data_IF_058179715658
#
_entry.id   IF_058179715658
#
_cell.length_a   1.000
_cell.length_b   1.000
_cell.length_c   1.000
_cell.angle_alpha   90.00
_cell.angle_beta   90.00
_cell.angle_gamma   90.00
#
_symmetry.space_group_name_H-M   'P 1'
#
loop_
_entity.id
_entity.type
_entity.pdbx_description
1 polymer ?
#
# COMPACT_ATOMS: atom_id res chain seq x y z
N UNK A 1 21.47 2.21 -19.15
CA UNK A 1 21.12 2.47 -17.35
C UNK A 1 22.09 1.00 -16.49
N UNK A 2 22.84 1.47 -15.66
CA UNK A 2 24.51 0.85 -15.21
C UNK A 2 23.43 -0.01 -14.16
N UNK A 3 24.54 -0.93 -13.71
CA UNK A 3 24.33 -1.97 -12.72
C UNK A 3 23.99 -0.74 -11.55
N UNK A 4 24.51 0.64 -11.25
CA UNK A 4 24.64 1.28 -10.56
C UNK A 4 23.02 1.58 -9.96
N UNK A 5 22.47 1.57 -10.83
CA UNK A 5 20.54 2.46 -10.76
C UNK A 5 19.90 1.16 -10.14
N UNK A 6 19.86 0.06 -10.79
CA UNK A 6 19.44 -1.23 -10.12
C UNK A 6 19.51 -1.26 -8.52
N UNK A 7 21.10 -1.13 -8.39
CA UNK A 7 21.47 -1.34 -6.79
C UNK A 7 20.50 0.01 -6.19
N UNK A 8 20.88 1.52 -6.55
CA UNK A 8 20.16 2.35 -6.06
C UNK A 8 19.13 2.30 -5.41
N UNK A 9 18.05 1.58 -6.23
CA UNK A 9 16.43 1.39 -6.13
C UNK A 9 16.74 0.27 -4.89
N UNK A 10 17.58 -0.43 -5.11
CA UNK A 10 17.73 -2.17 -3.90
C UNK A 10 18.03 -1.19 -2.93
N UNK A 11 18.98 -0.22 -2.25
CA UNK A 11 19.81 0.25 -1.35
C UNK A 11 18.80 1.68 -0.55
N UNK A 12 17.69 2.23 -1.85
CA UNK A 12 16.77 2.96 -0.63
C UNK A 12 15.50 2.48 -0.14
N UNK A 13 15.37 1.05 -0.34
CA UNK A 13 13.99 0.40 0.42
C UNK A 13 14.88 -0.67 1.79
N UNK A 14 16.32 -0.60 1.67
CA UNK A 14 16.66 -1.04 2.28
C UNK A 14 17.43 -0.03 3.66
N UNK A 15 17.45 1.22 3.32
CA UNK A 15 17.64 2.14 4.62
C UNK A 15 16.28 2.44 4.86
N UNK A 16 15.56 2.79 4.43
CA UNK A 16 14.11 2.84 4.94
C UNK A 16 13.50 2.14 6.29
N UNK A 17 13.86 0.61 6.42
CA UNK A 17 13.59 -0.55 7.20
C UNK A 17 14.23 -0.40 8.45
N UNK A 18 15.93 -0.58 8.04
CA UNK A 18 17.03 -0.07 9.08
C UNK A 18 17.02 1.15 9.93
N UNK A 19 16.24 2.10 10.23
CA UNK A 19 15.91 3.34 10.72
C UNK A 19 14.84 2.73 11.93
N UNK A 20 13.83 2.15 11.29
CA UNK A 20 12.55 1.78 12.08
C UNK A 20 13.06 0.91 13.08
N UNK A 21 13.79 -0.22 13.06
CA UNK A 21 14.03 -1.25 14.06
C UNK A 21 15.49 -0.69 14.72
N UNK A 22 15.97 0.18 15.25
CA UNK A 22 17.06 0.59 16.00
C UNK A 22 16.55 1.55 16.51
N UNK A 23 14.93 2.36 16.76
CA UNK A 23 14.69 3.12 17.66
C UNK A 23 13.61 2.46 18.64
N UNK A 24 13.27 0.98 18.49
CA UNK A 24 12.54 0.19 19.56
C UNK A 24 12.90 -0.08 20.44
N UNK A 25 14.32 -0.18 20.40
CA UNK A 25 15.19 -1.47 21.71
C UNK A 25 15.76 -0.13 22.64
N UNK A 26 15.16 0.49 23.48
CA UNK A 26 15.62 1.19 25.15
C UNK A 26 14.87 1.14 25.43
N UNK A 27 14.18 0.38 26.74
CA UNK A 27 13.85 0.73 28.14
C UNK A 27 13.18 -0.32 29.22
N UNK A 28 14.13 -1.04 29.83
CA UNK A 28 13.03 -2.46 30.64
C UNK A 28 14.29 -2.78 30.86
N UNK A 29 14.71 -2.31 32.54
CA UNK A 29 14.58 -2.99 33.60
C UNK A 29 14.80 -2.68 34.77
N UNK A 30 13.63 -2.84 35.53
CA UNK A 30 13.94 -3.14 37.09
C UNK A 30 12.88 -3.78 37.22
N UNK A 31 13.02 -5.00 38.57
CA UNK A 31 12.32 -5.51 38.88
C UNK A 31 12.04 -4.91 40.60
N UNK A 32 10.58 -5.55 41.29
CA UNK A 32 10.35 -5.23 42.44
C UNK A 32 8.86 -5.30 42.77
N UNK A 33 8.66 -6.78 42.74
CA UNK A 33 7.03 -6.86 44.07
C UNK A 33 7.72 -6.94 45.80
N UNK A 34 6.67 -6.25 46.07
CA UNK A 34 5.94 -6.99 47.44
C UNK A 34 4.65 -7.43 47.57
N UNK A 35 3.66 -8.14 47.91
CA UNK A 35 2.33 -8.50 48.68
C UNK A 35 1.48 -7.20 49.34
N UNK A 36 0.55 -8.05 49.09
CA UNK A 36 -0.53 -7.79 50.93
C UNK A 36 -1.32 -6.71 51.12
N UNK A 37 -2.34 -6.41 51.53
CA UNK A 37 -3.03 -6.65 52.31
C UNK A 37 -4.28 -6.08 52.03
N UNK A 38 -5.47 -7.22 52.55
CA UNK A 38 -7.19 -6.80 52.49
C UNK A 38 -7.17 -5.73 53.46
N UNK A 39 -8.43 -4.95 53.64
CA UNK A 39 -9.35 -4.54 54.24
C UNK A 39 -10.40 -3.86 53.65
N UNK A 40 -11.76 -4.67 53.72
CA UNK A 40 -13.26 -4.19 54.04
C UNK A 40 -13.45 -2.92 54.80
N UNK A 41 -14.17 -1.82 54.02
CA UNK A 41 -15.43 -1.40 54.58
C UNK A 41 -16.54 -1.01 53.86
N UNK A 42 -17.78 -1.19 54.42
CA UNK A 42 -18.73 -0.77 53.83
C UNK A 42 -19.16 0.53 54.37
N UNK A 43 -19.87 0.90 53.98
CA UNK A 43 -20.87 2.35 54.50
C UNK A 43 -21.55 3.16 53.47
N UNK A 44 -23.06 2.91 53.59
CA UNK A 44 -23.97 2.94 52.95
C UNK A 44 -24.58 4.79 53.28
N UNK A 45 -24.42 5.33 52.71
CA UNK A 45 -25.26 6.53 52.90
C UNK A 45 -26.30 7.36 51.72
N UNK A 46 -27.63 6.92 52.08
CA UNK A 46 -28.55 7.73 51.50
C UNK A 46 -28.56 9.36 52.06
N UNK A 47 -29.26 9.97 51.14
CA UNK A 47 -29.98 11.31 50.77
C UNK A 47 -30.10 12.31 49.88
N UNK A 48 -31.13 12.64 49.39
CA UNK A 48 -32.43 13.56 49.37
C UNK A 48 -32.88 14.10 48.37
N UNK A 49 -33.57 13.61 47.53
CA UNK A 49 -34.46 14.55 46.13
C UNK A 49 -34.96 15.74 47.00
N UNK A 50 -34.21 16.77 45.95
CA UNK A 50 -34.87 18.04 46.74
C UNK A 50 -35.55 18.78 45.27
N UNK A 51 -37.11 18.24 45.20
CA UNK A 51 -37.59 19.11 43.92
C UNK A 51 -37.94 20.73 44.41
N UNK A 52 -37.52 21.37 43.87
CA UNK A 52 -37.60 23.10 43.58
C UNK A 52 -38.58 23.41 42.14
N UNK A 53 -39.97 23.28 42.47
CA UNK A 53 -40.96 23.72 41.86
C UNK A 53 -40.66 25.61 41.58
N UNK A 54 -40.22 25.97 39.88
CA UNK A 54 -40.31 27.32 40.31
C UNK A 54 -41.34 27.52 39.13
N UNK A 55 -41.82 28.58 39.60
CA UNK A 55 -43.73 29.23 39.08
C UNK A 55 -43.18 29.77 37.58
N UNK A 56 -44.63 29.60 36.81
CA UNK A 56 -44.54 30.76 34.95
C UNK A 56 -44.79 32.21 35.76
N UNK A 57 -43.78 33.03 34.87
CA UNK A 57 -44.20 34.35 34.63
C UNK A 57 -44.04 34.76 33.42
N UNK A 58 -45.16 35.15 32.70
CA UNK A 58 -45.20 35.41 31.20
C UNK A 58 -44.71 37.00 31.10
N UNK A 59 -44.25 37.11 30.35
CA UNK A 59 -44.20 38.75 29.76
C UNK A 59 -43.87 38.83 28.20
N UNK A 60 -44.80 39.07 27.57
CA UNK A 60 -44.51 39.55 26.00
C UNK A 60 -43.42 40.80 25.98
N UNK A 61 -42.49 40.78 25.32
CA UNK A 61 -42.23 41.70 24.07
C UNK A 61 -41.17 41.46 23.57
N UNK A 62 -41.36 41.81 22.10
CA UNK A 62 -40.64 42.57 21.24
C UNK A 62 -39.34 41.17 20.53
N UNK A 63 -40.04 41.27 18.85
CA UNK A 63 -39.34 40.80 17.73
C UNK A 63 -38.48 41.92 17.51
N UNK A 64 -36.67 41.58 17.20
CA UNK A 64 -36.11 42.43 17.08
C UNK A 64 -35.34 41.25 16.19
N UNK A 65 -35.27 41.12 15.05
CA UNK A 65 -34.76 41.01 13.35
C UNK A 65 -32.77 41.21 13.49
N UNK A 66 -32.48 40.36 14.25
CA UNK A 66 -30.77 40.74 13.91
C UNK A 66 -30.19 39.01 13.50
N UNK A 67 -30.51 39.22 12.06
CA UNK A 67 -29.62 37.91 11.39
C UNK A 67 -28.25 38.23 11.60
N UNK A 68 -28.04 37.59 12.81
CA UNK A 68 -26.83 36.57 12.68
C UNK A 68 -26.78 35.92 11.78
N UNK A 69 -25.81 36.30 10.68
CA UNK A 69 -25.10 35.80 9.22
C UNK A 69 -23.95 35.39 10.18
N UNK A 70 -23.98 33.77 10.51
CA UNK A 70 -23.12 32.65 10.83
C UNK A 70 -22.09 32.89 9.89
N UNK A 71 -20.92 33.25 9.74
CA UNK A 71 -20.00 33.39 9.15
C UNK A 71 -19.37 32.03 9.14
N UNK A 72 -19.49 31.29 8.52
CA UNK A 72 -18.84 30.03 8.39
C UNK A 72 -17.33 30.03 8.44
N UNK A 73 -16.63 30.26 9.28
CA UNK A 73 -15.33 30.30 9.38
C UNK A 73 -14.52 29.10 8.86
N UNK A 74 -14.50 28.99 7.64
CA UNK A 74 -13.73 27.44 7.31
C UNK A 74 -12.67 27.69 7.97
N UNK A 75 -12.08 27.54 8.71
CA UNK A 75 -10.88 27.13 9.40
C UNK A 75 -9.67 26.63 8.15
N UNK A 76 -8.86 27.54 7.77
CA UNK A 76 -7.88 27.15 6.62
C UNK A 76 -7.50 25.45 6.88
N UNK A 77 -7.84 24.50 6.44
CA UNK A 77 -7.27 23.79 6.70
C UNK A 77 -6.37 22.97 6.65
N UNK A 78 -5.21 22.73 7.76
CA UNK A 78 -3.98 22.81 7.83
C UNK A 78 -3.25 21.94 6.51
N UNK A 79 -4.09 21.45 5.99
CA UNK A 79 -3.49 20.79 4.76
C UNK A 79 -3.39 21.71 3.24
N UNK A 80 -2.28 21.39 2.75
CA UNK A 80 -2.34 22.75 1.78
C UNK A 80 -2.59 22.41 0.27
N UNK A 81 -2.98 21.03 0.25
CA UNK A 81 -3.35 20.77 -1.01
C UNK A 81 -4.81 20.03 -1.25
N UNK A 82 -5.64 19.90 -1.52
CA UNK A 82 -6.32 18.53 -2.12
C UNK A 82 -6.57 17.92 -3.17
N UNK A 83 -6.65 16.91 -2.92
CA UNK A 83 -6.93 16.01 -4.60
C UNK A 83 -8.08 15.03 -4.20
N UNK A 84 -9.19 14.94 -5.53
CA UNK A 84 -10.28 14.32 -5.43
C UNK A 84 -9.78 13.29 -6.38
N UNK A 85 -9.56 11.76 -6.42
CA UNK A 85 -9.17 10.82 -7.32
C UNK A 85 -9.63 9.67 -7.14
N UNK A 86 -10.65 9.15 -7.80
CA UNK A 86 -10.92 7.64 -7.78
C UNK A 86 -12.19 7.65 -6.60
N UNK A 87 -12.65 8.22 -6.36
CA UNK A 87 -13.62 8.83 -4.64
C UNK A 87 -13.38 9.04 -4.00
N UNK A 88 -11.77 8.74 -3.60
CA UNK A 88 -10.91 9.20 -2.82
C UNK A 88 -10.72 10.63 -2.68
N UNK A 89 -10.45 10.96 -1.51
CA UNK A 89 -9.34 12.97 -0.75
C UNK A 89 -8.48 12.11 -0.29
N UNK A 90 -7.13 12.53 -1.21
CA UNK A 90 -6.25 12.83 -0.78
C UNK A 90 -5.99 14.17 -0.08
N UNK A 91 -5.40 14.49 1.14
CA UNK A 91 -4.73 15.93 1.85
C UNK A 91 -3.15 16.16 2.15
N UNK A 92 -2.66 17.17 1.36
CA UNK A 92 -1.33 16.71 1.46
C UNK A 92 -0.44 18.14 1.95
N UNK A 93 -0.11 17.45 2.75
CA UNK A 93 0.86 17.99 3.76
C UNK A 93 2.30 18.26 2.72
N UNK A 94 2.76 19.53 2.79
CA UNK A 94 3.99 20.32 2.11
C UNK A 94 4.63 20.98 3.43
N UNK A 95 5.80 19.65 3.87
CA UNK A 95 7.09 19.78 4.98
C UNK A 95 8.16 20.29 4.44
N UNK A 96 8.65 21.67 5.25
CA UNK A 96 9.78 22.40 4.24
C UNK A 96 9.61 22.76 2.60
N UNK A 97 8.25 22.63 2.21
CA UNK A 97 8.13 23.57 0.89
C UNK A 97 9.45 24.21 0.23
N UNK A 98 10.02 23.30 -0.84
CA UNK A 98 11.01 23.84 -1.52
C UNK A 98 10.70 25.34 -2.23
N UNK A 99 9.43 25.15 -3.08
CA UNK A 99 9.34 26.24 -3.86
C UNK A 99 7.68 26.30 -4.40
N UNK A 100 6.74 27.03 -4.90
CA UNK A 100 5.89 26.62 -5.74
C UNK A 100 5.77 25.42 -6.37
N UNK A 101 6.79 25.94 -7.40
CA UNK A 101 7.05 25.24 -8.81
C UNK A 101 7.15 23.79 -8.32
N UNK A 102 7.84 23.51 -7.37
CA UNK A 102 8.28 22.30 -6.46
C UNK A 102 7.08 21.43 -6.18
N UNK A 103 5.71 22.50 -5.88
CA UNK A 103 5.06 21.88 -4.94
C UNK A 103 4.14 21.25 -6.13
N UNK A 104 4.07 22.18 -7.53
CA UNK A 104 2.91 21.65 -8.97
C UNK A 104 3.62 20.29 -9.14
N UNK A 105 5.13 20.33 -9.27
CA UNK A 105 5.77 18.74 -9.56
C UNK A 105 5.09 17.76 -8.67
N UNK A 106 5.12 17.86 -7.17
CA UNK A 106 4.79 16.85 -6.24
C UNK A 106 3.06 16.79 -6.65
N UNK A 107 2.18 17.72 -6.87
CA UNK A 107 0.95 17.34 -7.21
C UNK A 107 0.87 16.72 -8.14
N UNK A 108 1.18 16.73 -9.62
CA UNK A 108 1.20 16.08 -10.44
C UNK A 108 1.32 14.59 -10.67
N UNK A 109 2.98 14.16 -9.47
CA UNK A 109 3.11 13.11 -9.52
C UNK A 109 2.39 12.09 -8.32
N UNK A 110 1.69 12.80 -7.34
CA UNK A 110 0.53 12.19 -6.69
C UNK A 110 -0.59 12.11 -7.40
N UNK A 111 -0.71 12.71 -8.05
CA UNK A 111 -2.13 12.85 -9.34
C UNK A 111 -1.97 11.62 -9.90
N UNK A 112 -0.74 10.94 -10.57
CA UNK A 112 -0.77 10.01 -11.37
C UNK A 112 -0.07 9.07 -10.75
N UNK A 113 0.11 8.21 -9.23
CA UNK A 113 0.03 7.16 -9.00
C UNK A 113 -1.31 6.88 -8.10
N UNK A 114 -1.93 8.05 -7.72
CA UNK A 114 -3.49 7.82 -7.31
C UNK A 114 -4.36 7.33 -8.80
N UNK A 115 -3.96 7.75 -9.71
CA UNK A 115 -5.27 7.30 -10.95
C UNK A 115 -4.62 6.06 -10.69
N UNK A 116 -3.07 5.38 -11.53
CA UNK A 116 -2.36 3.91 -11.37
C UNK A 116 -3.16 2.95 -10.03
N UNK A 117 -3.08 3.38 -9.32
CA UNK A 117 -4.09 2.89 -8.38
C UNK A 117 -4.97 2.44 -8.13
N UNK A 118 -5.86 3.97 -8.86
CA UNK A 118 -7.91 3.64 -8.89
C UNK A 118 -8.30 2.79 -10.15
N UNK A 119 -7.15 2.77 -11.12
CA UNK A 119 -7.53 2.31 -12.28
C UNK A 119 -7.27 0.72 -12.22
N UNK A 120 -6.26 -0.04 -11.01
CA UNK A 120 -5.75 -1.50 -10.62
C UNK A 120 -6.85 -1.67 -9.84
N UNK A 121 -7.33 -1.08 -9.10
CA UNK A 121 -8.65 -1.11 -7.87
C UNK A 121 -9.47 -1.10 -8.15
N UNK A 122 -9.91 -0.29 -9.23
CA UNK A 122 -11.07 0.24 -9.61
C UNK A 122 -11.94 1.27 -8.63
N UNK A 123 -11.36 1.47 -7.80
CA UNK A 123 -11.28 2.58 -7.27
C UNK A 123 -10.34 3.35 -6.11
N UNK A 124 -10.27 4.11 -6.04
CA UNK A 124 -9.04 4.74 -4.57
C UNK A 124 -9.32 4.25 -3.74
N UNK A 125 -7.86 3.25 -2.84
CA UNK A 125 -8.53 2.14 -2.07
C UNK A 125 -9.07 2.48 -0.71
N UNK A 126 -9.22 4.00 -0.19
CA UNK A 126 -9.54 4.38 1.25
C UNK A 126 -10.29 5.94 0.97
N UNK A 127 -11.53 6.55 1.64
CA UNK A 127 -12.62 7.23 1.36
C UNK A 127 -11.63 8.64 1.30
N UNK A 128 -10.07 8.42 2.62
CA UNK A 128 -9.27 9.71 2.73
C UNK A 128 -8.08 9.02 2.67
N UNK A 129 -7.45 9.61 2.26
CA UNK A 129 -5.67 9.64 2.87
C UNK A 129 -5.01 11.07 2.99
N UNK A 130 -4.23 10.56 4.29
CA UNK A 130 -3.37 12.11 4.71
C UNK A 130 -1.76 11.82 3.95
N UNK A 131 -1.48 12.73 3.46
CA UNK A 131 -0.06 12.34 2.25
C UNK A 131 0.99 13.60 2.97
N UNK A 132 1.39 13.36 3.52
CA UNK A 132 2.97 14.31 3.74
C UNK A 132 3.81 14.11 3.10
N UNK A 133 4.34 15.20 2.39
CA UNK A 133 5.81 15.55 1.97
C UNK A 133 6.63 16.27 2.39
N UNK A 134 7.55 16.29 2.51
CA UNK A 134 9.06 16.77 3.12
C UNK A 134 10.08 16.59 1.76
N UNK A 135 10.67 18.09 2.01
CA UNK A 135 11.97 18.38 0.93
C UNK A 135 12.94 18.08 1.48
N UNK A 136 13.71 17.11 0.83
CA UNK A 136 14.93 16.64 0.52
C UNK A 136 16.28 17.05 -0.39
N UNK A 137 17.30 16.43 -0.23
CA UNK A 137 18.16 17.29 -0.91
C UNK A 137 18.20 15.91 -2.62
N UNK A 138 18.34 16.67 -3.71
CA UNK A 138 18.46 15.96 -4.99
C UNK A 138 17.30 15.81 -5.89
N UNK A 139 17.18 15.26 -6.28
CA UNK A 139 15.62 15.07 -7.44
C UNK A 139 15.17 13.56 -7.47
N UNK A 140 14.79 12.83 -6.41
CA UNK A 140 14.46 11.22 -6.80
C UNK A 140 13.32 11.76 -5.33
N UNK A 141 12.38 10.91 -5.56
CA UNK A 141 11.49 10.73 -3.95
C UNK A 141 12.42 9.40 -3.29
N UNK A 142 12.34 9.50 -1.81
CA UNK A 142 12.51 8.47 -0.88
C UNK A 142 11.89 8.62 0.13
N UNK A 143 12.07 7.59 1.25
CA UNK A 143 11.90 7.18 2.55
C UNK A 143 9.98 7.39 2.74
N UNK A 144 9.61 6.63 1.84
CA UNK A 144 7.87 6.68 1.91
C UNK A 144 7.94 5.11 2.94
N UNK A 145 6.80 5.46 3.61
CA UNK A 145 6.19 4.69 4.30
C UNK A 145 4.20 4.95 4.23
N UNK A 146 3.71 4.10 4.59
CA UNK A 146 2.23 3.82 4.62
C UNK A 146 1.90 3.68 5.81
N UNK A 147 0.95 3.62 6.18
CA UNK A 147 0.30 3.56 7.97
C UNK A 147 -1.02 3.49 8.15
N UNK A 148 -1.48 2.61 8.67
CA UNK A 148 -2.97 2.56 8.87
C UNK A 148 -3.20 3.15 10.10
N UNK A 149 -2.79 2.84 10.85
CA UNK A 149 -3.13 2.81 12.49
C UNK A 149 -3.50 4.98 12.52
N UNK A 150 -4.32 4.91 13.32
CA UNK A 150 -5.08 6.55 13.06
C UNK A 150 -5.65 6.63 11.72
N UNK A 151 -5.93 6.02 11.29
CA UNK A 151 -6.44 6.30 9.61
C UNK A 151 -5.29 6.30 8.73
N UNK A 152 -5.80 6.43 7.18
CA UNK A 152 -4.32 5.71 6.49
C UNK A 152 -3.80 7.38 5.93
N UNK A 153 -2.54 7.01 6.22
CA UNK A 153 -1.96 8.04 5.87
C UNK A 153 0.04 7.54 5.51
N UNK A 154 0.37 8.05 4.87
CA UNK A 154 2.09 8.33 3.87
C UNK A 154 2.73 9.50 4.57
N UNK A 155 3.84 8.99 4.41
CA UNK A 155 5.16 10.28 4.67
C UNK A 155 5.97 9.47 3.38
N UNK A 156 6.25 10.62 3.08
CA UNK A 156 7.68 10.94 1.90
C UNK A 156 8.45 11.86 2.02
N UNK A 157 9.71 11.32 1.38
CA UNK A 157 10.88 13.13 1.26
C UNK A 157 10.52 13.23 -0.61
N UNK A 158 10.18 14.32 -0.76
CA UNK A 158 10.84 14.24 -2.25
C UNK A 158 11.89 15.36 -2.80
N UNK A 159 12.80 15.12 -3.44
CA UNK A 159 14.09 15.78 -4.05
C UNK A 159 13.58 17.19 -4.20
N UNK A 160 13.95 18.06 -3.59
CA UNK A 160 13.91 19.65 -4.26
C UNK A 160 13.99 20.18 -5.36
N UNK A 161 15.06 19.03 -5.99
CA UNK A 161 15.24 19.36 -7.87
C UNK A 161 14.60 18.69 -8.30
N UNK A 162 13.37 17.88 -7.69
CA UNK A 162 12.69 17.19 -8.10
C UNK A 162 11.60 17.59 -9.84
N UNK A 163 11.45 16.94 -10.74
CA UNK A 163 11.00 17.33 -12.08
C UNK A 163 10.22 16.15 -12.61
N UNK A 164 9.18 16.34 -13.79
CA UNK A 164 8.33 15.80 -14.19
C UNK A 164 9.26 14.68 -15.02
N UNK A 165 10.30 15.13 -15.46
CA UNK A 165 11.36 14.02 -15.91
C UNK A 165 11.82 13.22 -15.33
N UNK A 166 12.16 13.54 -13.61
CA UNK A 166 13.03 12.77 -13.02
C UNK A 166 12.14 11.91 -12.07
N UNK A 167 10.63 12.06 -12.45
CA UNK A 167 9.93 11.09 -11.43
C UNK A 167 9.10 10.20 -12.38
N UNK A 168 9.43 10.56 -13.86
CA UNK A 168 9.22 9.91 -14.87
C UNK A 168 8.53 8.11 -14.68
N UNK A 169 9.46 7.77 -13.99
CA UNK A 169 9.54 6.23 -13.65
C UNK A 169 9.64 6.16 -11.93
N UNK A 170 9.28 6.89 -11.73
CA UNK A 170 9.14 7.10 -9.80
C UNK A 170 7.97 5.74 -9.17
N UNK A 171 8.50 4.92 -8.45
CA UNK A 171 7.61 3.51 -8.07
C UNK A 171 7.33 3.95 -7.20
N UNK A 172 8.22 4.98 -5.94
CA UNK A 172 8.02 4.24 -4.50
C UNK A 172 6.79 5.12 -4.11
N UNK A 173 6.21 6.35 -4.66
CA UNK A 173 4.51 6.92 -4.17
C UNK A 173 3.48 5.81 -4.58
N UNK A 174 3.93 5.30 -5.75
CA UNK A 174 2.27 4.00 -6.00
C UNK A 174 2.43 2.59 -5.28
N UNK A 175 3.87 2.67 -4.91
CA UNK A 175 4.17 1.11 -4.36
C UNK A 175 3.44 1.43 -2.63
N UNK A 176 3.93 2.69 -2.24
CA UNK A 176 3.10 3.50 0.06
C UNK A 176 1.47 3.11 -0.53
N UNK A 177 1.05 3.81 -2.24
CA UNK A 177 -0.29 3.88 -2.30
C UNK A 177 -1.05 2.61 -2.45
N UNK A 178 0.05 1.24 -2.85
CA UNK A 178 -1.13 -0.61 -3.37
C UNK A 178 -1.14 -0.23 -1.61
N UNK A 179 -0.34 -0.24 -0.28
CA UNK A 179 -0.24 -0.98 0.82
C UNK A 179 -2.33 -0.16 1.55
N UNK A 180 -2.22 0.99 0.85
CA UNK A 180 -3.87 1.39 1.41
C UNK A 180 -4.88 0.25 0.69
N UNK A 181 -4.52 -0.60 -0.18
CA UNK A 181 -5.88 -1.56 -0.68
C UNK A 181 -5.78 -2.47 -0.31
N UNK A 182 -4.69 -3.13 1.08
CA UNK A 182 -5.00 -4.54 1.38
C UNK A 182 -4.83 -4.32 2.88
N UNK A 183 -5.24 -5.19 3.91
CA UNK A 183 -5.26 -5.17 5.59
C UNK A 183 -4.17 -5.24 5.99
N UNK A 184 -4.02 -4.74 7.30
CA UNK A 184 -2.73 -5.61 7.96
C UNK A 184 -3.01 -6.44 8.13
N UNK A 185 -1.63 -6.74 8.34
CA UNK A 185 -1.68 -8.67 9.04
C UNK A 185 -0.48 -8.50 10.07
N UNK A 186 -1.07 -9.93 10.60
CA UNK A 186 0.52 -9.74 12.13
C UNK A 186 2.03 -10.52 11.53
N UNK A 187 2.70 -9.55 12.10
CA UNK A 187 4.16 -9.51 11.79
C UNK A 187 4.47 -10.08 10.67
N UNK A 188 4.39 -11.96 11.04
CA UNK A 188 4.98 -12.99 10.16
C UNK A 188 4.46 -12.71 8.59
N UNK A 189 3.24 -12.51 8.71
CA UNK A 189 2.97 -12.32 7.05
C UNK A 189 3.19 -10.74 6.41
N UNK A 190 4.09 -10.31 6.75
CA UNK A 190 4.56 -8.51 6.42
C UNK A 190 4.87 -8.90 4.97
N UNK A 191 5.37 -10.38 4.58
CA UNK A 191 5.70 -10.72 2.96
C UNK A 191 4.26 -10.18 1.76
N UNK A 192 3.35 -11.06 2.79
CA UNK A 192 1.95 -10.52 1.68
C UNK A 192 1.98 -8.55 1.46
N UNK A 193 2.27 -8.25 2.38
CA UNK A 193 2.19 -6.81 1.80
C UNK A 193 2.97 -6.30 0.82
N UNK A 194 4.34 -6.26 1.67
CA UNK A 194 5.15 -5.75 0.83
C UNK A 194 5.44 -6.70 -0.28
N UNK A 195 5.35 -7.81 -0.78
CA UNK A 195 5.09 -8.85 -1.71
C UNK A 195 4.16 -8.37 -2.99
N UNK A 196 2.73 -7.83 -2.24
CA UNK A 196 1.89 -7.09 -2.90
C UNK A 196 2.31 -6.44 -3.58
N UNK A 197 2.33 -4.92 -2.99
CA UNK A 197 2.88 -3.71 -3.31
C UNK A 197 4.50 -3.73 -4.32
N UNK A 198 5.12 -4.66 -4.44
CA UNK A 198 6.09 -5.05 -5.01
C UNK A 198 5.88 -5.73 -6.34
N UNK A 199 4.69 -6.31 -5.98
CA UNK A 199 3.97 -7.00 -7.93
C UNK A 199 3.01 -6.09 -8.32
N UNK A 200 2.37 -5.36 -8.07
CA UNK A 200 1.28 -4.86 -8.41
C UNK A 200 1.40 -3.05 -8.70
N UNK A 201 2.85 -2.56 -8.04
CA UNK A 201 3.30 -1.41 -8.30
C UNK A 201 3.04 -1.08 -9.82
N UNK A 202 4.44 -1.73 -10.31
CA UNK A 202 4.57 -1.79 -11.40
C UNK A 202 3.55 -2.17 -12.78
N UNK A 203 2.94 -2.86 -12.52
CA UNK A 203 1.71 -3.47 -13.06
C UNK A 203 1.08 -2.50 -13.28
N UNK A 204 0.31 -0.92 -12.06
CA UNK A 204 -0.39 -0.40 -11.65
C UNK A 204 0.19 0.62 -12.90
N UNK A 205 1.26 1.13 -13.00
CA UNK A 205 1.66 1.74 -13.52
C UNK A 205 1.92 1.49 -15.29
N UNK A 206 2.31 1.18 -15.21
CA UNK A 206 1.82 -0.21 -17.10
C UNK A 206 0.48 0.19 -17.20
N UNK A 207 -0.77 -0.28 -16.63
CA UNK A 207 -2.41 0.10 -17.07
C UNK A 207 -2.38 1.45 -17.58
N UNK A 208 -1.89 2.16 -16.54
CA UNK A 208 -1.84 3.92 -16.19
C UNK A 208 -0.99 4.10 -17.64
N UNK A 209 -0.47 3.53 -18.12
CA UNK A 209 0.48 4.40 -19.35
C UNK A 209 1.58 4.88 -18.95
N UNK A 210 2.45 4.76 -17.58
CA UNK A 210 3.43 5.42 -17.03
C UNK A 210 4.74 4.76 -17.52
N UNK A 211 4.43 3.42 -17.37
CA UNK A 211 5.33 2.16 -17.77
C UNK A 211 5.17 1.15 -18.99
N UNK A 212 5.74 1.05 -19.81
CA UNK A 212 5.54 0.32 -20.74
C UNK A 212 6.09 -1.06 -20.77
N UNK A 213 4.72 -2.41 -20.94
CA UNK A 213 5.05 -3.82 -20.75
C UNK A 213 6.67 -4.49 -20.41
N UNK A 214 7.61 -4.15 -21.38
CA UNK A 214 8.73 -4.66 -21.23
C UNK A 214 9.42 -3.98 -20.53
N UNK A 215 9.09 -2.97 -19.64
CA UNK A 215 9.84 -2.47 -18.32
C UNK A 215 9.25 -3.25 -16.72
N UNK A 216 7.68 -3.12 -17.10
CA UNK A 216 7.76 -4.01 -16.07
C UNK A 216 8.07 -5.50 -16.31
N UNK A 217 8.21 -6.11 -16.93
CA UNK A 217 8.58 -7.53 -16.97
C UNK A 217 10.07 -7.63 -17.12
N UNK A 218 10.55 -6.72 -17.46
CA UNK A 218 12.49 -6.39 -17.54
C UNK A 218 12.81 -6.30 -15.99
N UNK A 219 12.07 -5.79 -15.19
CA UNK A 219 12.05 -5.37 -13.40
C UNK A 219 12.01 -7.03 -12.99
N UNK A 220 11.14 -7.96 -13.36
CA UNK A 220 10.00 -8.93 -12.72
C UNK A 220 11.55 -9.61 -13.28
N UNK A 221 12.34 -9.80 -14.28
CA UNK A 221 13.65 -10.69 -15.00
C UNK A 221 14.55 -10.74 -14.31
N UNK A 222 14.86 -9.21 -13.78
CA UNK A 222 15.85 -9.12 -13.09
C UNK A 222 15.19 -9.03 -11.25
N UNK A 223 14.22 -8.90 -10.90
CA UNK A 223 14.26 -8.58 -9.29
C UNK A 223 13.69 -9.97 -8.91
N UNK A 224 12.65 -10.57 -9.63
CA UNK A 224 11.73 -11.87 -9.14
C UNK A 224 13.47 -13.10 -8.49
N UNK A 225 14.18 -12.90 -8.91
CA UNK A 225 15.55 -14.19 -8.73
C UNK A 225 15.90 -14.17 -7.10
N UNK A 226 15.65 -12.52 -6.66
CA UNK A 226 16.35 -11.98 -5.57
C UNK A 226 15.38 -12.70 -4.53
N UNK A 227 14.29 -12.95 -4.62
CA UNK A 227 12.81 -13.80 -4.18
C UNK A 227 12.90 -15.44 -4.12
N UNK A 228 14.02 -15.96 -4.76
CA UNK A 228 14.14 -17.06 -4.40
C UNK A 228 14.71 -18.07 -2.98
N UNK A 229 14.45 -18.77 -2.28
CA UNK A 229 15.00 -19.22 -0.89
C UNK A 229 16.76 -20.07 -1.37
N UNK A 230 17.02 -19.23 -0.35
CA UNK A 230 18.84 -19.51 0.48
C UNK A 230 18.58 -20.36 1.49
N UNK A 231 19.71 -20.94 1.20
CA UNK A 231 20.53 -21.85 2.28
C UNK A 231 20.06 -21.62 3.68
N UNK A 232 19.15 -22.32 4.48
CA UNK A 232 18.55 -22.07 5.92
C UNK A 232 17.17 -20.99 5.65
N UNK A 233 16.60 -21.10 4.63
CA UNK A 233 15.04 -21.06 4.40
C UNK A 233 14.35 -21.76 5.06
N UNK A 234 13.17 -21.05 5.70
CA UNK A 234 12.09 -22.14 6.46
C UNK A 234 10.86 -21.09 5.67
N UNK A 235 10.58 -20.85 4.49
CA UNK A 235 9.15 -20.74 4.36
C UNK A 235 9.32 -19.16 4.39
N UNK A 236 8.55 -18.77 3.45
CA UNK A 236 7.79 -17.04 3.55
C UNK A 236 7.32 -16.48 4.84
N UNK A 237 7.19 -17.13 6.11
CA UNK A 237 6.63 -16.73 7.39
C UNK A 237 7.62 -16.58 8.35
N UNK A 238 8.72 -17.13 7.79
CA UNK A 238 10.04 -18.10 8.90
C UNK A 238 11.27 -16.99 8.39
N UNK A 239 11.23 -16.52 7.11
CA UNK A 239 12.37 -16.22 6.71
C UNK A 239 12.74 -14.59 6.25
N UNK A 240 12.07 -13.65 7.02
CA UNK A 240 11.89 -12.23 6.65
C UNK A 240 13.43 -11.13 6.70
N UNK A 241 14.09 -11.85 5.44
CA UNK A 241 15.13 -11.52 4.55
C UNK A 241 14.06 -10.19 3.92
N UNK A 242 15.15 -9.46 3.41
CA UNK A 242 14.79 -7.95 2.12
C UNK A 242 14.33 -9.06 1.42
N UNK A 243 15.25 -9.66 0.48
CA UNK A 243 14.33 -10.46 -0.77
C UNK A 243 13.30 -11.25 -0.36
N UNK A 244 13.36 -12.43 0.32
CA UNK A 244 12.03 -12.78 0.79
C UNK A 244 10.53 -12.24 0.84
N UNK A 245 10.87 -11.05 1.96
CA UNK A 245 9.75 -10.29 1.81
C UNK A 245 9.54 -9.44 0.91
N UNK A 246 9.90 -8.91 0.11
CA UNK A 246 9.87 -8.03 -1.14
C UNK A 246 9.69 -8.96 -2.26
N UNK A 247 10.98 -9.86 -3.03
CA UNK A 247 10.47 -10.53 -4.10
C UNK A 247 9.70 -12.16 -3.53
N UNK A 248 10.12 -12.06 -2.90
CA UNK A 248 9.48 -13.76 -2.67
C UNK A 248 8.07 -13.70 -2.15
N UNK A 249 7.85 -12.54 -1.82
CA UNK A 249 6.09 -11.99 -1.90
C UNK A 249 5.93 -11.89 -3.48
N UNK A 250 6.46 -11.14 -3.85
CA UNK A 250 6.33 -10.75 -5.89
C UNK A 250 6.43 -12.06 -6.10
N UNK A 251 7.40 -13.19 -5.90
CA UNK A 251 6.74 -14.44 -6.77
C UNK A 251 5.28 -15.34 -6.00
N UNK A 252 4.72 -15.22 -4.99
CA UNK A 252 3.89 -15.62 -4.63
C UNK A 252 2.55 -15.05 -6.04
N UNK A 253 2.70 -13.66 -5.63
CA UNK A 253 1.47 -13.41 -6.80
C UNK A 253 1.63 -13.60 -8.13
N UNK A 254 2.96 -13.42 -8.33
CA UNK A 254 2.80 -13.87 -10.11
C UNK A 254 2.42 -14.96 -9.87
N UNK A 255 2.84 -16.14 -9.06
CA UNK A 255 2.21 -17.78 -9.17
C UNK A 255 0.36 -17.51 -8.93
N UNK A 256 -0.03 -16.46 -7.76
CA UNK A 256 -1.37 -16.66 -8.07
C UNK A 256 -1.81 -15.86 -8.94
N UNK A 257 -1.21 -14.79 -9.93
CA UNK A 257 -2.17 -14.35 -11.17
C UNK A 257 -2.09 -15.54 -12.28
N UNK A 258 -1.06 -16.05 -12.37
CA UNK A 258 -0.62 -17.07 -13.30
C UNK A 258 -1.68 -18.40 -13.31
N UNK A 259 -1.87 -18.83 -12.32
CA UNK A 259 -2.43 -20.21 -12.13
C UNK A 259 -4.23 -19.72 -11.51
N UNK A 260 -4.69 -18.44 -11.27
CA UNK A 260 -5.82 -18.02 -11.65
C UNK A 260 -6.44 -17.78 -13.09
N UNK A 261 -5.47 -17.10 -13.73
CA UNK A 261 -5.87 -17.01 -14.88
C UNK A 261 -5.73 -18.31 -15.66
N UNK A 262 -4.89 -19.08 -15.39
CA UNK A 262 -4.97 -20.11 -16.39
C UNK A 262 -6.17 -21.24 -16.17
N UNK A 263 -6.58 -21.44 -14.33
CA UNK A 263 -7.77 -21.91 -13.80
C UNK A 263 -9.10 -21.99 -14.24
N UNK A 264 -9.13 -20.50 -14.99
CA UNK A 264 -10.19 -19.34 -15.34
C UNK A 264 -10.71 -18.98 -16.59
N UNK A 265 -9.52 -19.70 -17.80
CA UNK A 265 -9.65 -19.63 -19.06
C UNK A 265 -9.28 -17.87 -19.22
N UNK A 266 -8.73 -17.35 -18.33
CA UNK A 266 -8.14 -15.87 -18.25
C UNK A 266 -9.56 -14.85 -17.74
N UNK A 267 -10.77 -15.48 -17.39
CA UNK A 267 -11.47 -14.54 -17.06
C UNK A 267 -11.37 -13.62 -15.92
N UNK A 268 -10.68 -14.45 -14.86
CA UNK A 268 -10.04 -13.97 -13.57
C UNK A 268 -8.65 -13.70 -13.32
N UNK A 269 -8.00 -12.14 -13.03
CA UNK A 269 -7.13 -12.74 -12.40
C UNK A 269 -7.15 -11.81 -10.97
N UNK A 270 -5.61 -11.97 -10.44
CA UNK A 270 -5.38 -11.43 -9.25
C UNK A 270 -5.97 -10.19 -8.75
N UNK A 271 -5.95 -8.92 -9.88
CA UNK A 271 -7.14 -7.79 -9.66
C UNK A 271 -8.57 -8.11 -9.11
N UNK A 272 -8.65 -9.32 -9.32
CA UNK A 272 -10.26 -9.54 -9.05
C UNK A 272 -10.30 -9.68 -7.50
N UNK A 273 -9.26 -10.90 -7.09
CA UNK A 273 -9.19 -11.21 -5.85
C UNK A 273 -9.59 -9.85 -4.92
N UNK A 274 -7.82 -9.24 -5.54
CA UNK A 274 -7.65 -7.98 -4.65
C UNK A 274 -8.93 -6.37 -4.42
N UNK A 275 -9.51 -6.57 -5.47
CA UNK A 275 -10.73 -5.68 -5.69
C UNK A 275 -11.50 -6.07 -4.91
N UNK A 276 -11.87 -7.70 -4.76
CA UNK A 276 -12.82 -8.31 -3.51
C UNK A 276 -12.51 -8.17 -2.09
N UNK A 277 -11.22 -8.36 -1.75
CA UNK A 277 -10.75 -8.09 -0.69
C UNK A 277 -10.74 -6.35 -0.39
N UNK A 278 -10.75 -5.58 -1.08
CA UNK A 278 -10.70 -4.09 -0.90
C UNK A 278 -12.16 -4.10 -0.66
N UNK A 279 -13.24 -4.66 -0.95
CA UNK A 279 -14.34 -4.55 -1.37
C UNK A 279 -15.18 -4.69 0.15
N UNK A 280 -14.78 -5.80 0.20
CA UNK A 280 -14.99 -6.67 2.08
C UNK A 280 -14.57 -5.77 3.13
N UNK A 281 -13.49 -4.53 2.90
CA UNK A 281 -13.16 -3.81 3.61
C UNK A 281 -11.75 -3.90 3.93
N UNK A 282 -11.24 -4.82 3.43
CA UNK A 282 -9.57 -5.04 3.84
C UNK A 282 -8.87 -3.99 3.60
N UNK A 283 -8.73 -2.75 3.65
CA UNK A 283 -7.53 -1.74 3.85
C UNK A 283 -6.37 -1.48 4.80
N UNK A 284 -5.44 -0.61 4.89
CA UNK A 284 -4.33 -0.36 5.46
C UNK A 284 -4.66 -0.27 6.70
N UNK A 285 -6.02 0.21 7.07
CA UNK A 285 -6.46 0.78 8.46
C UNK A 285 -7.30 -0.44 9.10
N UNK A 286 -7.31 -1.71 8.75
CA UNK A 286 -8.14 -2.99 9.06
C UNK A 286 -7.33 -3.81 9.57
N UNK A 287 -7.44 -4.63 10.78
CA UNK A 287 -6.67 -5.60 11.17
C UNK A 287 -7.27 -6.82 10.68
N UNK A 288 -7.21 -7.83 9.85
CA UNK A 288 -7.24 -9.28 8.97
C UNK A 288 -6.02 -10.43 9.45
N UNK A 289 -7.01 -11.48 9.83
CA UNK A 289 -6.25 -12.70 9.77
C UNK A 289 -5.86 -12.91 8.05
N UNK A 290 -4.64 -13.83 7.70
CA UNK A 290 -4.20 -14.49 6.80
C UNK A 290 -5.55 -15.51 6.22
N UNK A 291 -5.83 -15.86 6.99
CA UNK A 291 -7.17 -16.85 6.55
C UNK A 291 -8.35 -15.96 5.81
N UNK A 292 -8.68 -14.50 6.48
CA UNK A 292 -9.90 -13.77 5.88
C UNK A 292 -9.28 -13.25 4.53
N UNK A 293 -8.03 -13.26 4.03
CA UNK A 293 -7.45 -12.77 3.25
C UNK A 293 -7.91 -13.42 1.93
N UNK A 294 -7.06 -15.15 2.70
CA UNK A 294 -7.16 -15.64 1.26
C UNK A 294 -8.34 -16.39 1.37
N UNK A 295 -9.69 -16.63 1.98
CA UNK A 295 -10.88 -16.59 1.78
C UNK A 295 -11.60 -15.92 1.02
N UNK A 296 -11.50 -14.72 0.76
CA UNK A 296 -12.08 -13.28 0.30
C UNK A 296 -11.67 -13.35 -1.11
N UNK A 297 -10.34 -13.96 -1.32
CA UNK A 297 -9.70 -13.14 -2.30
C UNK A 297 -9.85 -14.82 -3.40
N UNK A 298 -9.56 -15.72 -2.75
CA UNK A 298 -10.51 -16.88 -3.66
C UNK A 298 -11.57 -17.27 -3.87
N UNK A 299 -12.86 -16.79 -2.89
CA UNK A 299 -14.10 -16.85 -3.48
C UNK A 299 -14.17 -16.05 -4.25
N UNK A 300 -14.13 -14.96 -4.93
CA UNK A 300 -14.42 -14.53 -5.79
C UNK A 300 -13.69 -14.33 -6.94
N UNK A 301 -12.48 -15.34 -7.06
CA UNK A 301 -12.15 -16.10 -8.36
C UNK A 301 -12.68 -17.32 -8.74
N UNK A 302 -13.33 -17.79 -8.04
CA UNK A 302 -13.79 -19.43 -7.43
C UNK A 302 -13.11 -20.42 -7.48
N UNK A 303 -11.38 -20.02 -7.57
CA UNK A 303 -10.54 -21.20 -7.34
C UNK A 303 -10.02 -20.81 -6.11
N UNK A 304 -8.68 -21.79 -5.00
CA UNK A 304 -8.45 -22.09 -3.92
C UNK A 304 -6.99 -21.46 -4.34
N UNK A 305 -6.58 -20.90 -5.35
CA UNK A 305 -5.17 -20.36 -5.52
C UNK A 305 -4.52 -19.60 -4.71
N UNK A 306 -5.23 -18.87 -3.92
CA UNK A 306 -4.11 -18.05 -2.63
C UNK A 306 -3.94 -19.02 -1.67
N UNK A 307 -5.09 -19.84 -1.25
CA UNK A 307 -4.62 -20.75 -0.16
C UNK A 307 -3.67 -21.58 -0.15
N UNK A 308 -3.92 -22.59 -1.32
CA UNK A 308 -2.62 -23.64 -1.64
C UNK A 308 -1.50 -22.96 -1.68
N UNK A 309 -1.23 -22.10 -2.55
CA UNK A 309 0.18 -21.30 -2.94
C UNK A 309 0.42 -20.81 -1.00
N UNK A 310 -0.30 -20.33 -0.12
CA UNK A 310 -0.28 -20.12 0.81
C UNK A 310 0.49 -21.43 1.82
N UNK A 311 0.01 -22.66 1.38
CA UNK A 311 -0.07 -23.63 2.53
C UNK A 311 1.43 -24.29 1.59
N UNK A 312 1.80 -23.90 0.85
CA UNK A 312 3.12 -24.44 -0.12
C UNK A 312 3.96 -23.36 0.08
N UNK A 313 4.17 -22.10 0.32
CA UNK A 313 5.37 -21.00 0.10
C UNK A 313 5.44 -20.45 1.87
N UNK A 314 4.59 -20.42 2.56
CA UNK A 314 4.64 -19.82 3.81
C UNK A 314 5.40 -20.74 4.68
N UNK A 315 5.43 -21.95 4.96
CA UNK A 315 6.23 -22.91 5.32
C UNK A 315 7.32 -23.47 5.42
N UNK A 316 7.81 -23.49 4.24
CA UNK A 316 8.54 -24.58 3.40
C UNK A 316 9.25 -23.67 2.13
N UNK A 317 10.74 -23.94 1.92
CA UNK A 317 11.42 -22.95 1.05
C UNK A 317 11.40 -23.49 -0.24
N UNK A 318 10.42 -22.88 -0.89
CA UNK A 318 9.46 -23.61 -2.20
C UNK A 318 10.27 -22.79 -3.79
N UNK A 319 11.26 -23.04 -4.27
CA UNK A 319 12.05 -22.76 -5.63
C UNK A 319 11.09 -22.46 -7.03
N UNK A 320 11.19 -21.45 -7.19
CA UNK A 320 9.91 -21.24 -8.41
C UNK A 320 11.40 -21.52 -9.83
N UNK A 321 10.40 -22.49 -10.92
CA UNK A 321 11.34 -22.08 -11.86
C UNK A 321 10.76 -20.64 -13.35
N UNK A 322 11.96 -20.16 -12.79
CA UNK A 322 11.37 -18.85 -13.35
C UNK A 322 11.59 -19.10 -14.95
N UNK A 323 12.75 -19.82 -15.40
CA UNK A 323 13.05 -20.08 -16.28
C UNK A 323 11.83 -20.50 -17.22
N UNK A 324 10.90 -21.97 -17.10
CA UNK A 324 9.85 -22.07 -17.60
C UNK A 324 8.69 -20.69 -17.62
N UNK A 325 8.23 -20.54 -16.83
CA UNK A 325 7.49 -19.13 -16.66
C UNK A 325 8.25 -18.12 -17.76
N UNK A 326 8.88 -17.50 -18.22
CA UNK A 326 9.56 -16.89 -18.50
C UNK A 326 9.34 -17.36 -20.07
N UNK A 327 9.72 -18.66 -20.47
CA UNK A 327 9.46 -19.11 -21.77
C UNK A 327 8.25 -19.48 -22.32
N UNK A 328 6.95 -19.62 -20.87
CA UNK A 328 5.32 -19.58 -21.31
C UNK A 328 4.67 -18.56 -21.51
N UNK A 329 5.62 -17.66 -20.79
CA UNK A 329 5.15 -16.28 -21.19
C UNK A 329 5.53 -15.36 -22.15
N UNK A 330 6.39 -16.28 -23.21
CA UNK A 330 7.05 -15.74 -24.37
C UNK A 330 8.09 -14.80 -23.80
N UNK A 331 9.03 -14.25 -22.83
CA UNK A 331 9.48 -13.27 -22.35
C UNK A 331 11.13 -13.72 -22.62
N UNK A 332 11.46 -12.99 -23.18
CA UNK A 332 13.65 -13.53 -23.84
C UNK A 332 14.10 -11.78 -22.97
N UNK A 333 15.16 -12.20 -21.93
CA UNK A 333 15.97 -11.27 -22.26
C UNK A 333 16.96 -10.74 -22.95
N UNK A 334 16.95 -9.25 -23.58
CA UNK A 334 17.53 -8.27 -24.56
C UNK A 334 18.39 -7.55 -23.99
N UNK A 335 19.59 -7.64 -23.12
CA UNK A 335 20.36 -6.64 -23.05
C UNK A 335 19.46 -5.95 -21.36
N UNK A 336 19.38 -4.82 -21.83
CA UNK A 336 18.42 -3.85 -20.30
C UNK A 336 16.65 -3.98 -20.81
N UNK A 337 16.58 -4.84 -21.78
CA UNK A 337 14.87 -4.81 -21.86
C UNK A 337 14.28 -6.15 -21.84
N UNK A 338 13.55 -6.69 -22.48
CA UNK A 338 13.16 -7.77 -22.79
C UNK A 338 12.35 -7.55 -24.35
N UNK A 339 11.81 -8.72 -24.72
CA UNK A 339 11.22 -8.85 -26.22
C UNK A 339 10.07 -10.02 -26.44
N UNK A 340 9.24 -10.24 -26.67
CA UNK A 340 7.87 -10.46 -26.43
C UNK A 340 7.96 -11.60 -27.58
N UNK A 341 7.09 -12.73 -27.39
CA UNK A 341 6.70 -13.90 -28.34
C UNK A 341 5.10 -13.92 -27.92
N UNK A 342 4.62 -13.58 -29.14
CA UNK A 342 2.99 -13.84 -29.20
C UNK A 342 2.47 -15.37 -29.40
N UNK A 343 3.16 -15.47 -29.78
CA UNK A 343 2.82 -17.29 -29.67
C UNK A 343 3.31 -18.12 -28.67
N UNK A 344 3.63 -17.69 -27.66
CA UNK A 344 3.85 -18.45 -26.59
C UNK A 344 3.31 -18.82 -26.02
N UNK A 345 2.15 -20.22 -25.29
CA UNK A 345 1.54 -21.00 -24.58
C UNK A 345 0.62 -19.91 -23.84
N UNK A 346 1.34 -18.93 -22.92
CA UNK A 346 0.84 -18.10 -21.75
C UNK A 346 0.94 -16.55 -22.14
N UNK A 347 1.11 -16.26 -23.68
CA UNK A 347 1.34 -15.03 -24.13
C UNK A 347 -0.23 -14.09 -24.17
N UNK A 348 -1.19 -14.64 -23.80
CA UNK A 348 -2.61 -13.36 -23.43
C UNK A 348 -2.41 -13.39 -22.18
N UNK A 349 -1.92 -14.33 -21.52
CA UNK A 349 -2.16 -14.08 -20.12
C UNK A 349 -1.29 -12.70 -19.64
N UNK A 350 0.07 -12.76 -20.26
CA UNK A 350 1.08 -11.87 -20.40
C UNK A 350 0.28 -10.65 -20.92
N UNK A 351 -0.07 -10.44 -21.87
CA UNK A 351 -0.97 -9.09 -22.38
C UNK A 351 -1.94 -8.89 -21.16
N UNK A 352 -2.39 -9.69 -20.83
CA UNK A 352 -3.78 -9.47 -19.43
C UNK A 352 -3.35 -8.94 -18.48
N UNK A 353 -2.17 -9.31 -18.12
CA UNK A 353 -1.30 -8.87 -17.12
C UNK A 353 -1.08 -7.03 -16.77
N UNK A 354 -0.21 -7.13 -18.11
CA UNK A 354 0.32 -5.56 -18.46
C UNK A 354 -0.35 -5.66 -20.25
N UNK A 355 -1.67 -4.66 -20.43
CA UNK A 355 -1.58 -4.77 -22.08
C UNK A 355 -1.44 -3.56 -22.35
N UNK A 356 -0.84 -4.00 -23.65
CA UNK A 356 -0.24 -2.71 -24.10
C UNK A 356 -1.43 -1.59 -24.55
N UNK A 357 -1.11 -0.46 -24.44
CA UNK A 357 -2.04 0.75 -24.47
C UNK A 357 -2.29 1.27 -25.76
N UNK A 358 -3.31 1.84 -26.03
CA UNK A 358 -3.09 1.96 -28.08
C UNK A 358 -1.89 3.17 -27.77
N UNK A 359 -0.99 3.38 -28.76
CA UNK A 359 -0.32 5.00 -28.55
C UNK A 359 -1.09 6.10 -28.85
N UNK A 360 -1.14 6.59 -28.28
CA UNK A 360 -1.56 7.87 -28.37
C UNK A 360 -1.00 8.87 -29.64
N UNK A 361 -2.41 8.98 -30.53
CA UNK A 361 -2.07 9.36 -31.90
C UNK A 361 -1.94 11.12 -31.58
#
# INVERSE_FOLDING_TARGET
>A
MSDCEVLRRLATVVFCHMLVNVTGFCWGHSLLRPRRAVSKARNSCESRVTVLRAERTSTKVVQSLLGALALLIVAPSAWGAQLRIGGGLIEIEFVKSASAAWESVARQWVERSARAVSDYFGKFPVARLRLRIASAAGDRARNGTAYGWRGPFITIALGRDATIASLADDWLLTHEMVHLAFPSLPERHHWLEEGLATYVEPIAQARAGVLTPERVWYDFVEGLPQGQPQSGDRGLDNTPTWGRTYWGGALFYLRADLLIRQRTDNRYGLEHSLRAILAAGGSIDRDWTVDQVLDVGDEAVGVPVLRELYEEMASQPVTVDLGTIWQQLGIRRQGNTVTFDDRAPLASIRNAITPRLPRAR
#
